data_IF_330924925645
#
_entry.id   IF_330924925645
#
_cell.length_a   1.000
_cell.length_b   1.000
_cell.length_c   1.000
_cell.angle_alpha   90.00
_cell.angle_beta   90.00
_cell.angle_gamma   90.00
#
_symmetry.space_group_name_H-M   'P 1'
#
loop_
_entity.id
_entity.type
_entity.pdbx_description
1 polymer ?
#
# COMPACT_ATOMS: atom_id res chain seq x y z
N UNK A 1 23.29 8.30 19.63
CA UNK A 1 21.95 9.22 20.01
C UNK A 1 21.78 10.30 19.52
N UNK A 2 20.90 10.52 18.28
CA UNK A 2 20.68 11.96 18.03
C UNK A 2 20.35 13.04 18.49
N UNK A 3 20.70 14.22 18.49
CA UNK A 3 20.19 15.29 19.32
C UNK A 3 18.63 15.57 19.53
N UNK A 4 17.93 14.83 18.29
CA UNK A 4 16.03 14.82 19.11
C UNK A 4 16.13 14.08 20.01
N UNK A 5 16.55 12.74 20.02
CA UNK A 5 16.45 11.61 20.89
C UNK A 5 16.81 12.21 22.30
N UNK A 6 18.02 12.78 22.67
CA UNK A 6 18.25 13.52 23.64
C UNK A 6 17.47 14.75 24.65
N UNK A 7 17.36 15.29 23.67
CA UNK A 7 16.05 16.61 23.48
C UNK A 7 14.32 15.57 24.68
N UNK A 8 14.22 14.84 23.25
CA UNK A 8 13.21 14.04 23.66
C UNK A 8 13.38 12.95 25.40
N UNK A 9 14.66 12.39 25.34
CA UNK A 9 14.36 11.88 26.45
C UNK A 9 14.66 13.23 27.98
N UNK A 10 15.57 13.60 27.39
CA UNK A 10 15.38 15.08 28.99
C UNK A 10 14.33 15.57 28.98
N UNK A 11 12.90 16.17 28.03
CA UNK A 11 11.58 16.98 28.25
C UNK A 11 11.22 15.74 29.17
N UNK A 12 10.98 14.49 28.49
CA UNK A 12 10.62 13.54 29.54
C UNK A 12 10.59 13.37 30.98
N UNK A 13 11.71 13.50 31.43
CA UNK A 13 12.29 13.16 32.71
C UNK A 13 11.38 14.04 33.49
N UNK A 14 11.43 13.28 34.73
CA UNK A 14 10.19 13.81 35.98
C UNK A 14 10.63 15.39 36.22
N UNK A 15 11.49 15.27 36.64
CA UNK A 15 12.40 16.82 36.81
C UNK A 15 12.35 17.79 35.58
N UNK A 16 12.24 17.64 34.64
CA UNK A 16 12.03 18.55 33.25
C UNK A 16 10.80 19.51 33.67
N UNK A 17 11.15 21.09 33.23
CA UNK A 17 10.43 22.17 33.13
C UNK A 17 10.58 22.98 32.22
N UNK A 18 9.42 23.29 31.78
CA UNK A 18 9.44 23.99 30.60
C UNK A 18 10.79 25.05 30.25
N UNK A 19 11.50 24.76 29.42
CA UNK A 19 12.83 25.92 29.14
C UNK A 19 12.45 26.23 27.77
N UNK A 20 13.23 28.08 27.60
CA UNK A 20 12.86 28.33 26.43
C UNK A 20 14.54 27.98 25.38
N UNK A 21 15.19 29.10 24.49
CA UNK A 21 15.26 28.21 23.56
C UNK A 21 17.28 28.23 24.56
N UNK A 22 17.40 29.54 25.25
CA UNK A 22 18.56 29.69 25.31
C UNK A 22 19.21 29.04 26.89
N UNK A 23 17.68 28.85 27.82
CA UNK A 23 18.45 27.87 28.74
C UNK A 23 18.43 26.55 28.08
N UNK A 24 17.86 26.19 26.93
CA UNK A 24 18.24 24.77 26.56
C UNK A 24 19.79 24.86 25.75
N UNK A 25 20.08 25.91 25.12
CA UNK A 25 21.10 25.96 24.82
C UNK A 25 22.47 25.77 26.10
N UNK A 26 21.82 26.47 26.79
CA UNK A 26 22.79 26.23 28.34
C UNK A 26 23.15 25.20 28.57
N UNK A 27 21.95 24.32 28.85
CA UNK A 27 22.01 23.08 29.58
C UNK A 27 22.68 21.65 28.45
N UNK A 28 22.67 22.00 27.40
CA UNK A 28 22.87 21.11 26.39
C UNK A 28 24.63 21.43 25.82
N UNK A 29 25.03 22.73 26.20
CA UNK A 29 26.46 23.14 25.71
C UNK A 29 26.41 23.68 24.52
N UNK A 30 25.21 24.29 23.34
CA UNK A 30 25.26 24.41 22.80
C UNK A 30 26.55 24.90 21.95
N UNK A 31 26.98 25.08 21.02
CA UNK A 31 28.65 25.69 20.55
C UNK A 31 28.08 26.86 19.64
N UNK A 32 28.32 28.52 19.35
CA UNK A 32 27.34 29.30 18.93
C UNK A 32 27.60 28.80 17.22
N UNK A 33 28.44 28.08 16.85
CA UNK A 33 28.66 27.55 15.37
C UNK A 33 27.18 26.68 15.37
N UNK A 34 27.06 25.41 16.04
CA UNK A 34 26.15 24.91 15.85
C UNK A 34 24.45 25.24 16.57
N UNK A 35 24.31 26.52 16.83
CA UNK A 35 23.58 27.33 17.36
C UNK A 35 22.08 27.39 16.53
N UNK A 36 22.83 27.30 14.57
CA UNK A 36 21.73 27.55 14.04
C UNK A 36 20.97 26.11 13.18
N UNK A 37 21.76 25.17 13.72
CA UNK A 37 21.24 23.60 13.36
C UNK A 37 20.72 23.25 14.41
N UNK A 38 21.06 23.56 16.01
CA UNK A 38 20.12 23.24 17.17
C UNK A 38 18.77 23.99 17.08
N UNK A 39 19.04 24.90 16.74
CA UNK A 39 17.53 26.00 16.24
C UNK A 39 16.72 25.48 15.46
N UNK A 40 16.99 25.08 14.53
CA UNK A 40 16.45 24.43 13.41
C UNK A 40 15.72 22.83 13.37
N UNK A 41 16.72 22.15 14.08
CA UNK A 41 15.93 20.99 15.18
C UNK A 41 14.94 21.18 15.86
N UNK A 42 15.17 22.13 16.54
CA UNK A 42 13.28 22.15 17.68
C UNK A 42 12.62 23.05 16.27
N UNK A 43 12.93 23.75 15.66
CA UNK A 43 11.59 23.93 14.83
C UNK A 43 11.06 22.57 14.11
N UNK A 44 11.86 21.95 13.80
CA UNK A 44 11.47 20.41 12.90
C UNK A 44 10.70 19.65 13.93
N UNK A 45 11.20 19.75 15.20
CA UNK A 45 10.37 18.72 16.35
C UNK A 45 8.95 19.68 16.83
N UNK A 46 8.90 20.92 16.59
CA UNK A 46 7.63 21.52 17.14
C UNK A 46 6.66 21.20 15.81
N UNK A 47 6.91 21.49 14.55
CA UNK A 47 6.71 20.66 13.09
C UNK A 47 6.10 19.39 13.70
N UNK A 48 7.25 18.50 14.02
CA UNK A 48 6.57 17.31 13.68
C UNK A 48 5.63 16.89 14.73
N UNK A 49 5.06 17.82 15.92
CA UNK A 49 4.36 17.85 17.24
C UNK A 49 4.81 17.11 18.06
N UNK A 50 6.64 16.72 18.02
CA UNK A 50 7.19 16.20 19.43
C UNK A 50 7.80 16.70 20.44
N UNK A 51 7.41 18.34 19.87
CA UNK A 51 7.34 18.98 21.17
C UNK A 51 6.69 20.04 20.81
N UNK A 52 6.24 21.19 21.93
CA UNK A 52 5.17 22.18 22.06
C UNK A 52 5.86 23.75 22.30
N UNK A 53 5.64 24.80 22.22
CA UNK A 53 5.95 25.85 22.33
C UNK A 53 4.69 26.07 23.36
N UNK A 54 5.26 27.08 24.43
CA UNK A 54 3.82 27.27 25.88
C UNK A 54 3.99 28.81 25.42
N UNK A 55 2.57 29.36 25.52
CA UNK A 55 2.36 30.70 25.60
C UNK A 55 3.49 31.68 26.39
N UNK A 56 4.85 31.46 26.84
CA UNK A 56 5.62 32.02 27.63
C UNK A 56 7.22 31.62 26.43
N UNK A 57 7.06 30.91 25.36
CA UNK A 57 8.41 30.62 24.34
C UNK A 57 9.05 29.67 24.82
N UNK A 58 8.25 28.41 26.10
CA UNK A 58 8.90 27.51 26.64
C UNK A 58 8.37 26.69 26.30
N UNK A 59 9.64 25.41 25.98
CA UNK A 59 9.40 23.60 25.16
C UNK A 59 9.16 23.11 26.24
N UNK A 60 8.36 21.83 25.58
CA UNK A 60 8.19 21.25 26.20
C UNK A 60 7.41 19.48 25.18
N UNK A 61 7.06 18.36 26.13
CA UNK A 61 6.78 17.53 24.99
C UNK A 61 5.17 17.66 25.24
N UNK A 62 4.57 17.07 24.24
CA UNK A 62 2.86 17.22 24.34
C UNK A 62 2.33 16.84 25.92
N UNK A 63 2.81 15.91 26.12
CA UNK A 63 1.99 14.85 27.53
C UNK A 63 2.28 15.97 28.48
N UNK A 64 3.08 16.70 28.70
CA UNK A 64 3.33 17.39 29.98
C UNK A 64 2.30 18.54 29.73
N UNK A 65 1.84 18.65 29.24
CA UNK A 65 0.44 20.11 28.76
C UNK A 65 -0.66 19.48 28.58
N UNK A 66 -1.02 17.92 28.83
CA UNK A 66 -2.20 17.21 28.83
C UNK A 66 -2.30 17.55 27.36
N UNK A 67 -1.58 17.35 26.72
CA UNK A 67 -2.01 17.24 25.26
C UNK A 67 -1.75 16.04 24.48
N UNK A 68 -2.35 15.64 23.65
CA UNK A 68 -2.57 13.96 22.94
C UNK A 68 -2.83 14.47 21.40
N UNK A 69 -1.23 13.82 21.33
CA UNK A 69 -1.30 13.67 19.34
C UNK A 69 -1.82 12.58 18.87
N UNK A 70 -2.45 12.54 17.73
CA UNK A 70 -2.86 11.84 16.96
C UNK A 70 -3.42 12.25 15.54
N UNK A 71 -4.59 11.38 15.00
CA UNK A 71 -5.18 11.34 13.74
C UNK A 71 -6.99 12.06 13.66
N UNK A 72 -7.51 12.78 13.60
CA UNK A 72 -8.94 13.02 13.81
C UNK A 72 -9.59 12.14 12.54
N UNK A 73 -10.78 11.43 13.25
CA UNK A 73 -11.46 10.32 12.12
C UNK A 73 -13.01 11.29 12.77
N UNK A 74 -12.93 11.91 11.37
CA UNK A 74 -14.51 12.90 10.98
C UNK A 74 -15.78 12.23 10.97
N UNK A 75 -16.94 12.55 11.48
CA UNK A 75 -17.90 11.76 10.93
C UNK A 75 -18.84 13.43 9.88
N UNK A 76 -19.83 12.96 9.00
CA UNK A 76 -20.53 13.31 8.38
C UNK A 76 -21.16 14.11 8.80
N UNK A 77 -21.75 14.30 10.50
CA UNK A 77 -22.19 15.13 10.63
C UNK A 77 -21.52 16.66 11.41
N UNK A 78 -20.16 16.33 11.60
CA UNK A 78 -19.19 17.76 12.09
C UNK A 78 -18.69 17.56 13.40
N UNK A 79 -18.71 16.23 14.26
CA UNK A 79 -17.99 15.96 14.94
C UNK A 79 -16.54 15.21 14.41
N UNK A 80 -16.06 14.34 15.73
CA UNK A 80 -15.05 13.91 15.44
C UNK A 80 -14.13 12.92 16.11
N UNK A 81 -13.13 12.18 16.15
CA UNK A 81 -12.45 11.33 16.95
C UNK A 81 -11.06 11.27 16.83
N UNK A 82 -10.51 11.95 17.85
CA UNK A 82 -8.90 11.71 18.11
C UNK A 82 -8.66 10.14 17.97
N UNK A 83 -8.11 9.71 17.29
CA UNK A 83 -7.22 8.22 17.30
C UNK A 83 -6.01 8.66 17.33
N UNK A 84 -5.14 8.32 18.91
CA UNK A 84 -3.93 8.59 19.77
C UNK A 84 -3.10 8.04 18.90
N UNK A 85 -1.61 8.77 18.65
CA UNK A 85 -0.60 7.64 17.96
C UNK A 85 0.22 6.83 18.82
N UNK A 86 0.09 7.36 20.03
CA UNK A 86 0.25 6.36 20.93
C UNK A 86 -0.55 4.94 21.65
N UNK A 87 -0.15 3.19 21.50
CA UNK A 87 -0.18 2.36 21.91
C UNK A 87 -1.09 2.53 23.23
N UNK A 88 -2.38 2.13 23.24
CA UNK A 88 -2.91 1.79 24.95
C UNK A 88 -3.91 3.20 24.92
N UNK A 89 -4.00 4.55 24.56
CA UNK A 89 -4.51 5.40 24.60
C UNK A 89 -5.96 5.32 24.22
N UNK A 90 -6.61 5.80 24.71
CA UNK A 90 -8.43 5.59 24.12
C UNK A 90 -8.52 6.50 23.04
N UNK A 91 -9.35 6.34 22.48
CA UNK A 91 -10.15 7.48 21.22
C UNK A 91 -10.81 8.89 22.05
N UNK A 92 -10.61 10.14 21.79
CA UNK A 92 -11.19 11.02 22.53
C UNK A 92 -12.17 11.54 21.60
N UNK A 93 -13.57 11.83 21.90
CA UNK A 93 -14.47 12.76 21.28
C UNK A 93 -14.23 14.27 21.02
N UNK A 94 -14.43 14.63 19.78
CA UNK A 94 -14.34 16.09 19.60
C UNK A 94 -15.37 16.59 18.88
N UNK A 95 -16.25 17.33 19.53
CA UNK A 95 -17.35 18.34 19.29
C UNK A 95 -17.05 19.03 17.88
N UNK A 96 -18.23 19.28 17.23
CA UNK A 96 -18.10 19.62 16.49
C UNK A 96 -17.72 21.41 16.25
N UNK A 97 -17.97 22.08 17.70
CA UNK A 97 -17.49 23.23 17.54
C UNK A 97 -16.01 23.51 18.27
N UNK A 98 -15.24 22.28 18.65
CA UNK A 98 -14.15 21.72 19.10
C UNK A 98 -13.12 20.96 17.89
N UNK A 99 -13.67 20.96 16.93
CA UNK A 99 -12.80 20.56 15.91
C UNK A 99 -11.62 21.69 14.92
N UNK A 100 -12.24 23.10 15.35
CA UNK A 100 -11.22 23.98 15.30
C UNK A 100 -10.41 24.36 13.63
N UNK A 101 -11.40 23.39 12.97
CA UNK A 101 -11.12 23.55 11.03
C UNK A 101 -10.28 22.22 10.66
N UNK A 102 -9.89 21.48 11.86
CA UNK A 102 -9.36 19.90 11.24
C UNK A 102 -10.11 19.49 10.26
N UNK A 103 -9.81 18.48 9.97
CA UNK A 103 -10.61 17.85 8.75
C UNK A 103 -10.38 16.44 8.78
N UNK A 104 -11.03 15.08 7.77
CA UNK A 104 -10.55 13.93 7.78
C UNK A 104 -8.83 13.69 8.06
N UNK A 105 -8.72 12.73 8.74
CA UNK A 105 -7.26 12.43 8.83
C UNK A 105 -6.26 13.56 9.19
N UNK A 106 -6.40 14.67 9.68
CA UNK A 106 -5.44 15.66 9.74
C UNK A 106 -4.63 15.23 11.19
N UNK A 107 -3.39 15.25 11.20
CA UNK A 107 -2.60 14.84 12.46
C UNK A 107 -2.69 16.10 13.37
N UNK A 108 -3.04 15.69 14.69
CA UNK A 108 -3.36 17.30 15.26
C UNK A 108 -3.18 16.80 16.55
N UNK A 109 -3.00 18.29 17.71
CA UNK A 109 -2.80 18.11 18.69
C UNK A 109 -4.12 18.60 19.85
N UNK A 110 -4.49 17.85 20.83
CA UNK A 110 -5.93 18.37 21.44
C UNK A 110 -5.73 18.35 22.62
N UNK A 111 -6.24 18.90 22.96
CA UNK A 111 -6.27 19.46 24.84
C UNK A 111 -7.53 18.44 25.08
N UNK A 112 -7.38 17.66 26.39
CA UNK A 112 -8.66 17.07 26.89
C UNK A 112 -8.96 18.31 27.77
N UNK A 113 -10.75 18.49 27.43
CA UNK A 113 -11.88 19.27 28.04
C UNK A 113 -12.44 18.71 29.07
N UNK A 114 -12.53 17.21 28.81
CA UNK A 114 -13.75 16.65 29.76
C UNK A 114 -13.05 15.48 29.88
N UNK A 115 -12.31 14.64 31.03
CA UNK A 115 -11.93 12.91 31.55
C UNK A 115 -12.60 12.22 31.52
N UNK A 116 -12.31 11.08 31.41
CA UNK A 116 -13.12 9.76 31.94
C UNK A 116 -13.58 9.73 33.13
N UNK A 117 -14.66 10.18 33.55
CA UNK A 117 -15.39 10.62 34.86
C UNK A 117 -16.81 9.95 34.79
N UNK A 118 -16.37 8.87 35.55
CA UNK A 118 -18.09 7.62 35.84
C UNK A 118 -18.76 7.32 34.49
N UNK A 119 -17.52 6.54 33.24
CA UNK A 119 -18.20 5.84 32.27
C UNK A 119 -18.58 7.54 31.34
N UNK A 120 -18.14 8.19 31.23
CA UNK A 120 -18.49 8.92 30.34
C UNK A 120 -17.58 9.53 29.30
N UNK A 121 -17.82 9.24 27.63
CA UNK A 121 -16.73 9.81 26.98
C UNK A 121 -15.61 10.87 26.99
N UNK A 122 -14.41 10.58 27.08
CA UNK A 122 -12.98 11.68 27.03
C UNK A 122 -13.30 12.56 26.28
N UNK A 123 -13.62 13.77 26.03
CA UNK A 123 -14.24 15.00 25.32
C UNK A 123 -12.75 16.18 25.14
N UNK A 124 -12.31 16.68 23.88
CA UNK A 124 -11.25 16.93 23.53
C UNK A 124 -11.51 18.60 22.25
N UNK A 125 -10.59 19.38 22.69
CA UNK A 125 -10.40 20.33 21.32
C UNK A 125 -9.41 20.42 20.91
N UNK A 126 -9.37 20.50 19.53
CA UNK A 126 -8.49 20.55 18.59
C UNK A 126 -7.62 21.79 19.32
N UNK A 127 -6.49 21.92 19.28
CA UNK A 127 -5.56 23.19 19.51
C UNK A 127 -4.78 23.68 18.71
N UNK A 128 -4.29 22.25 17.81
CA UNK A 128 -3.00 22.67 16.35
C UNK A 128 -3.26 22.08 15.34
N UNK A 129 -2.98 22.07 14.52
CA UNK A 129 -2.82 20.97 13.13
C UNK A 129 -1.98 20.47 12.69
N UNK A 130 -0.88 19.67 12.54
CA UNK A 130 0.04 19.61 12.31
C UNK A 130 0.80 18.97 11.32
N UNK A 131 -0.83 18.22 10.57
CA UNK A 131 -0.22 17.67 8.96
C UNK A 131 -1.62 17.73 8.40
N UNK A 132 -1.85 18.68 7.38
CA UNK A 132 -3.24 18.23 6.53
C UNK A 132 -3.01 17.10 5.96
N UNK A 133 -3.81 15.96 5.65
CA UNK A 133 -4.23 15.49 5.39
C UNK A 133 -4.68 14.93 3.72
N UNK A 134 -5.58 16.47 3.83
CA UNK A 134 -6.54 16.06 2.40
C UNK A 134 -6.35 17.33 1.24
N UNK A 135 -4.80 17.71 0.93
CA UNK A 135 -4.46 18.60 0.46
C UNK A 135 -5.33 18.52 -1.53
N UNK A 136 -5.44 17.84 -1.68
CA UNK A 136 -6.74 17.49 -2.91
C UNK A 136 -7.50 16.72 -2.98
N UNK A 137 -8.96 17.03 -2.98
CA UNK A 137 -10.40 16.36 -2.87
C UNK A 137 -10.51 16.34 -4.21
N UNK A 138 -11.28 15.02 -4.34
CA UNK A 138 -12.27 14.63 -5.41
C UNK A 138 -13.35 14.98 -5.42
N UNK A 139 -14.34 15.46 -6.07
CA UNK A 139 -15.55 15.90 -5.72
C UNK A 139 -16.49 16.04 -6.81
N UNK A 140 -17.83 16.77 -6.97
CA UNK A 140 -18.67 16.54 -7.79
C UNK A 140 -18.41 18.71 -7.83
N UNK A 141 -17.88 18.95 -9.10
CA UNK A 141 -18.41 20.77 -8.72
C UNK A 141 -19.40 21.21 -9.43
N UNK A 142 -20.38 22.00 -8.48
CA UNK A 142 -21.62 22.93 -8.93
C UNK A 142 -21.70 24.01 -9.07
N UNK A 143 -21.91 24.44 -10.41
CA UNK A 143 -21.59 25.70 -10.84
C UNK A 143 -22.56 26.51 -10.20
N UNK A 144 -22.53 28.27 -10.11
CA UNK A 144 -23.27 29.33 -9.93
C UNK A 144 -22.84 30.39 -10.37
N UNK A 145 -23.79 31.22 -10.65
CA UNK A 145 -23.52 32.69 -11.49
C UNK A 145 -21.83 33.12 -11.76
N UNK A 146 -20.97 32.94 -9.97
CA UNK A 146 -20.10 34.01 -10.00
C UNK A 146 -19.46 33.06 -8.96
N UNK A 147 -19.10 32.06 -8.46
CA UNK A 147 -18.18 31.54 -8.14
C UNK A 147 -18.81 29.38 -8.17
N UNK A 148 -18.87 28.78 -7.96
CA UNK A 148 -18.85 26.85 -7.42
C UNK A 148 -18.54 26.50 -6.34
N UNK A 149 -18.74 25.31 -5.99
CA UNK A 149 -18.36 25.06 -5.16
C UNK A 149 -17.67 23.05 -5.57
N UNK A 150 -16.83 22.09 -4.81
CA UNK A 150 -16.80 21.03 -4.92
C UNK A 150 -16.96 20.58 -4.05
N UNK A 151 -18.37 19.64 -4.21
CA UNK A 151 -18.80 18.82 -3.00
C UNK A 151 -17.50 17.50 -2.83
N UNK A 152 -17.29 17.02 -1.91
CA UNK A 152 -16.32 15.85 -1.69
C UNK A 152 -17.19 14.64 -1.75
N UNK A 153 -16.26 13.40 -2.45
CA UNK A 153 -17.42 12.55 -2.36
C UNK A 153 -17.06 12.01 -1.14
N UNK A 154 -16.15 11.94 -0.65
CA UNK A 154 -15.91 11.58 0.62
C UNK A 154 -16.84 12.10 1.99
N UNK A 155 -17.62 11.32 2.35
CA UNK A 155 -19.08 12.87 3.39
C UNK A 155 -18.32 12.46 4.25
N UNK A 156 -17.20 11.77 4.97
CA UNK A 156 -16.36 12.22 6.38
C UNK A 156 -15.53 13.78 6.04
N UNK A 157 -15.74 14.20 4.49
CA UNK A 157 -15.53 15.92 4.35
C UNK A 157 -16.51 16.64 4.50
N UNK A 158 -16.86 17.24 5.96
CA UNK A 158 -18.20 17.68 5.83
C UNK A 158 -18.10 18.97 5.00
N UNK A 159 -17.52 19.35 4.65
CA UNK A 159 -17.43 21.00 4.13
C UNK A 159 -17.27 21.30 2.98
N UNK A 160 -17.90 21.76 1.91
CA UNK A 160 -17.89 21.77 0.28
C UNK A 160 -16.76 23.05 0.16
N UNK A 161 -15.85 22.78 -0.53
CA UNK A 161 -14.77 23.73 -1.05
C UNK A 161 -14.94 24.80 -2.13
N UNK A 162 -15.06 26.00 -1.68
CA UNK A 162 -15.37 27.16 -2.30
C UNK A 162 -14.37 27.46 -3.26
N UNK A 163 -14.66 27.68 -4.58
CA UNK A 163 -13.95 28.08 -6.08
C UNK A 163 -14.46 29.01 -6.57
N UNK A 164 -13.28 29.90 -6.72
CA UNK A 164 -13.39 31.29 -7.42
C UNK A 164 -13.91 30.70 -8.98
N UNK A 165 -14.79 32.15 -9.86
CA UNK A 165 -14.85 31.67 -11.26
C UNK A 165 -13.62 31.51 -12.08
N UNK A 166 -12.40 32.19 -11.73
CA UNK A 166 -11.41 32.09 -12.31
C UNK A 166 -10.43 30.35 -11.98
N UNK A 167 -10.91 29.85 -10.86
CA UNK A 167 -10.17 28.80 -10.71
C UNK A 167 -10.80 27.83 -10.95
N UNK A 168 -12.05 27.22 -11.64
CA UNK A 168 -12.80 26.51 -11.96
C UNK A 168 -11.94 25.53 -13.06
N UNK A 169 -11.03 25.92 -13.89
CA UNK A 169 -10.26 25.25 -14.81
C UNK A 169 -11.12 24.49 -15.85
N UNK A 170 -12.47 25.43 -16.36
CA UNK A 170 -13.03 24.74 -17.47
C UNK A 170 -14.34 23.67 -16.75
N UNK A 171 -14.37 23.43 -15.79
CA UNK A 171 -15.16 22.58 -15.19
C UNK A 171 -16.78 22.72 -15.31
N UNK A 172 -17.63 22.09 -15.71
CA UNK A 172 -19.15 22.13 -15.69
C UNK A 172 -19.92 21.71 -14.43
N UNK A 173 -20.76 21.92 -14.52
CA UNK A 173 -21.89 21.54 -13.29
C UNK A 173 -21.72 20.27 -13.53
N UNK A 174 -21.88 19.15 -12.65
CA UNK A 174 -21.61 17.76 -12.48
C UNK A 174 -20.36 17.37 -12.64
N UNK A 175 -19.79 18.13 -13.56
CA UNK A 175 -17.94 17.26 -13.40
C UNK A 175 -17.59 16.89 -12.06
N UNK A 176 -16.88 15.41 -12.56
CA UNK A 176 -16.08 14.82 -11.25
C UNK A 176 -14.90 16.19 -11.66
N UNK A 177 -14.21 16.03 -10.37
CA UNK A 177 -13.15 17.20 -10.44
C UNK A 177 -12.01 16.51 -9.36
N UNK A 178 -11.05 17.12 -9.52
CA UNK A 178 -9.88 17.29 -8.66
C UNK A 178 -10.01 18.65 -8.31
N UNK A 179 -9.87 19.35 -6.84
CA UNK A 179 -9.59 20.23 -6.22
C UNK A 179 -8.56 20.30 -5.20
N UNK A 180 -7.38 21.55 -5.01
CA UNK A 180 -6.30 21.70 -4.61
C UNK A 180 -6.72 22.57 -3.21
N UNK A 181 -7.24 22.38 -2.14
CA UNK A 181 -7.09 23.23 -1.48
C UNK A 181 -6.18 24.19 -0.48
N UNK A 182 -6.66 25.65 -1.19
CA UNK A 182 -5.28 26.52 -0.83
C UNK A 182 -5.71 27.11 0.00
N UNK A 183 -6.74 27.40 0.78
CA UNK A 183 -6.91 27.91 1.93
C UNK A 183 -8.04 26.94 2.81
N UNK A 184 -7.55 26.49 3.81
CA UNK A 184 -8.05 25.84 4.85
C UNK A 184 -9.25 26.41 5.52
N UNK A 185 -10.34 25.27 6.12
CA UNK A 185 -11.31 25.89 6.85
C UNK A 185 -11.27 26.47 7.93
N UNK A 186 -11.55 27.18 8.64
CA UNK A 186 -11.62 28.12 9.92
C UNK A 186 -13.50 27.87 10.26
N UNK A 187 -13.17 28.62 12.13
CA UNK A 187 -14.86 28.75 12.57
C UNK A 187 -15.83 29.45 11.73
N UNK A 188 -15.52 30.27 10.60
CA UNK A 188 -16.67 30.82 10.26
C UNK A 188 -16.58 31.11 8.49
N UNK A 189 -15.47 30.10 8.18
CA UNK A 189 -15.26 30.15 6.82
C UNK A 189 -15.17 28.82 6.21
N UNK A 190 -16.09 28.47 4.59
CA UNK A 190 -16.02 27.07 3.86
C UNK A 190 -14.18 26.97 3.60
N UNK A 191 -13.70 25.84 3.40
CA UNK A 191 -12.23 25.67 2.68
C UNK A 191 -12.35 26.57 1.25
N UNK A 192 -11.17 27.16 0.48
CA UNK A 192 -11.19 27.30 -0.74
C UNK A 192 -10.37 26.73 -1.48
N UNK A 193 -10.35 26.20 -2.85
CA UNK A 193 -9.89 25.68 -3.62
C UNK A 193 -9.43 26.20 -5.29
N UNK A 194 -8.89 25.84 -5.69
CA UNK A 194 -8.62 25.42 -7.21
C UNK A 194 -8.85 24.41 -8.25
N UNK A 195 -9.64 24.25 -9.07
CA UNK A 195 -9.48 23.22 -9.74
C UNK A 195 -8.22 22.85 -10.51
N UNK A 196 -7.84 21.66 -10.41
CA UNK A 196 -5.98 21.09 -11.00
C UNK A 196 -6.45 20.05 -11.98
N UNK A 197 -7.59 19.28 -11.95
CA UNK A 197 -8.02 18.34 -13.16
C UNK A 197 -9.45 18.01 -13.05
N UNK A 198 -10.27 18.41 -14.52
CA UNK A 198 -11.27 17.34 -14.47
C UNK A 198 -11.47 16.02 -14.98
N UNK A 199 -11.80 14.95 -14.20
CA UNK A 199 -12.24 13.89 -14.45
C UNK A 199 -13.19 13.43 -15.51
N UNK A 200 -13.96 14.47 -15.64
CA UNK A 200 -15.01 13.87 -16.35
C UNK A 200 -16.41 13.88 -16.20
N UNK A 201 -17.87 13.73 -16.75
CA UNK A 201 -19.10 13.91 -16.40
C UNK A 201 -19.29 12.53 -15.31
N UNK A 202 -20.49 12.53 -14.24
CA UNK A 202 -20.99 11.77 -13.40
C UNK A 202 -21.38 10.98 -14.25
N UNK A 203 -21.06 9.41 -13.92
CA UNK A 203 -21.74 8.57 -14.70
C UNK A 203 -20.92 8.03 -15.98
N UNK A 204 -19.89 8.50 -16.28
CA UNK A 204 -19.14 8.04 -17.60
C UNK A 204 -18.39 7.11 -17.27
N UNK A 205 -18.08 5.92 -18.22
CA UNK A 205 -17.92 4.73 -17.93
C UNK A 205 -16.22 4.77 -17.68
N UNK A 206 -16.00 3.99 -17.12
CA UNK A 206 -14.69 4.18 -16.41
C UNK A 206 -13.94 5.41 -15.72
N UNK A 207 -14.56 6.28 -15.53
CA UNK A 207 -14.66 7.33 -14.31
C UNK A 207 -14.42 6.97 -12.79
N UNK A 208 -15.23 6.08 -12.41
CA UNK A 208 -15.79 5.32 -11.09
C UNK A 208 -14.27 4.58 -10.48
N UNK A 209 -13.24 4.13 -11.50
CA UNK A 209 -12.23 3.60 -11.25
C UNK A 209 -11.10 4.63 -11.35
N UNK A 210 -11.42 5.48 -12.38
CA UNK A 210 -10.36 6.13 -12.12
C UNK A 210 -10.09 6.73 -11.08
N UNK A 211 -11.32 7.45 -10.42
CA UNK A 211 -11.86 8.47 -9.63
C UNK A 211 -11.46 7.50 -7.84
N UNK A 212 -11.06 6.35 -8.00
CA UNK A 212 -10.61 5.26 -7.11
C UNK A 212 -8.91 5.12 -7.28
N UNK A 213 -8.83 5.20 -8.16
CA UNK A 213 -7.39 5.28 -8.87
C UNK A 213 -6.82 6.88 -8.20
N UNK A 214 -6.99 8.31 -8.47
CA UNK A 214 -6.97 9.46 -8.08
C UNK A 214 -7.40 9.32 -6.29
N UNK A 215 -7.87 8.80 -5.90
CA UNK A 215 -8.63 9.22 -4.62
C UNK A 215 -7.47 8.49 -3.59
N UNK A 216 -6.97 7.46 -3.99
CA UNK A 216 -5.71 6.49 -3.24
C UNK A 216 -4.39 6.70 -3.58
N UNK A 217 -4.13 7.77 -4.59
CA UNK A 217 -2.91 8.28 -5.33
C UNK A 217 -2.16 6.83 -5.99
N UNK A 218 -2.69 6.27 -6.34
CA UNK A 218 -1.97 5.37 -7.12
C UNK A 218 -0.95 5.57 -8.40
N UNK A 219 0.04 5.45 -8.62
CA UNK A 219 0.68 5.94 -9.58
C UNK A 219 0.36 5.05 -10.81
N UNK A 220 -0.06 5.83 -11.83
CA UNK A 220 -0.32 5.31 -13.04
C UNK A 220 0.70 4.82 -14.30
N UNK A 221 1.49 6.10 -14.01
CA UNK A 221 2.39 5.64 -14.90
C UNK A 221 4.07 5.54 -14.04
N UNK A 222 4.59 5.00 -14.45
CA UNK A 222 6.03 4.87 -14.70
C UNK A 222 7.07 5.94 -14.92
N UNK A 223 8.06 6.68 -13.96
CA UNK A 223 9.01 7.66 -14.71
C UNK A 223 9.98 7.12 -15.33
N UNK A 224 10.27 7.75 -16.49
CA UNK A 224 10.70 8.16 -17.55
C UNK A 224 12.09 7.30 -17.44
N UNK A 225 13.27 7.48 -16.04
CA UNK A 225 14.13 6.86 -15.66
C UNK A 225 14.02 5.40 -15.67
N UNK A 226 12.82 4.89 -14.59
CA UNK A 226 12.57 3.29 -14.53
C UNK A 226 12.41 3.13 -16.03
N UNK A 227 11.46 3.52 -16.32
CA UNK A 227 11.02 2.69 -18.24
C UNK A 227 12.37 3.19 -19.40
N UNK A 228 13.62 3.35 -19.03
CA UNK A 228 14.46 3.30 -20.00
C UNK A 228 15.36 2.45 -19.22
N UNK A 229 15.56 2.02 -17.98
CA UNK A 229 16.24 1.18 -16.59
C UNK A 229 15.50 -0.23 -17.20
N UNK A 230 14.46 -0.12 -17.42
CA UNK A 230 13.69 -1.67 -17.90
C UNK A 230 13.93 -2.36 -19.31
N UNK A 231 14.20 -1.02 -20.12
CA UNK A 231 14.23 -0.98 -21.80
C UNK A 231 15.95 -1.47 -21.70
N UNK A 232 16.55 -1.15 -21.12
CA UNK A 232 18.08 -1.41 -21.27
C UNK A 232 17.91 -2.98 -20.65
N UNK A 233 17.26 -3.93 -20.17
CA UNK A 233 17.83 -5.02 -19.19
C UNK A 233 17.58 -6.05 -20.46
N UNK A 234 18.63 -7.37 -20.99
CA UNK A 234 18.51 -7.96 -22.06
C UNK A 234 17.05 -9.09 -21.72
N UNK A 235 16.44 -9.36 -23.03
CA UNK A 235 15.25 -10.53 -23.01
C UNK A 235 16.46 -11.87 -22.64
N UNK A 236 17.24 -12.08 -23.52
CA UNK A 236 18.32 -13.27 -23.33
C UNK A 236 19.03 -13.34 -21.94
N UNK A 237 18.87 -14.58 -21.68
CA UNK A 237 20.13 -15.17 -20.90
C UNK A 237 21.21 -15.26 -21.01
N UNK A 238 21.68 -14.49 -20.13
CA UNK A 238 23.30 -14.25 -20.24
C UNK A 238 23.81 -16.07 -19.91
N UNK A 239 24.38 -16.81 -21.01
CA UNK A 239 25.11 -18.20 -21.12
C UNK A 239 25.87 -18.44 -19.38
N UNK A 240 26.52 -17.52 -18.88
CA UNK A 240 27.08 -17.76 -17.72
C UNK A 240 26.28 -17.42 -16.40
N UNK A 241 24.78 -17.29 -16.42
CA UNK A 241 23.89 -17.31 -15.26
C UNK A 241 23.22 -18.78 -15.94
N UNK A 242 23.04 -19.08 -16.77
CA UNK A 242 22.53 -20.70 -17.53
C UNK A 242 23.38 -21.68 -16.67
N UNK A 243 24.72 -21.46 -16.56
CA UNK A 243 25.96 -22.21 -16.48
C UNK A 243 26.42 -22.40 -14.86
N UNK A 244 25.31 -21.68 -14.28
CA UNK A 244 25.77 -21.02 -13.00
C UNK A 244 24.77 -21.91 -12.26
N UNK A 245 23.50 -21.76 -12.56
CA UNK A 245 22.51 -22.28 -12.36
C UNK A 245 21.90 -23.43 -12.52
N UNK A 246 20.90 -24.54 -11.87
CA UNK A 246 20.64 -25.42 -11.94
C UNK A 246 19.86 -25.91 -12.99
N UNK A 247 19.95 -26.22 -14.18
CA UNK A 247 19.52 -26.44 -15.80
C UNK A 247 18.07 -27.53 -15.33
N UNK A 248 16.78 -27.17 -15.26
CA UNK A 248 15.87 -27.99 -15.07
C UNK A 248 14.32 -27.74 -16.05
N UNK A 249 15.39 -27.37 -17.59
CA UNK A 249 14.11 -26.91 -18.89
C UNK A 249 13.69 -28.31 -19.35
N UNK A 250 14.40 -29.90 -19.17
CA UNK A 250 13.81 -30.64 -19.25
C UNK A 250 12.68 -31.37 -18.22
N UNK A 251 12.34 -30.94 -17.28
CA UNK A 251 11.10 -31.05 -16.57
C UNK A 251 9.99 -30.24 -16.79
N UNK A 252 9.02 -30.99 -16.91
CA UNK A 252 7.74 -31.03 -17.31
C UNK A 252 6.91 -30.00 -16.33
N UNK A 253 6.53 -28.95 -16.57
CA UNK A 253 5.82 -27.74 -15.72
C UNK A 253 5.04 -26.93 -16.47
N UNK A 254 3.92 -26.71 -15.59
CA UNK A 254 3.48 -25.28 -16.33
C UNK A 254 2.95 -24.79 -15.05
N UNK A 255 2.28 -23.37 -15.71
CA UNK A 255 1.73 -22.32 -14.76
C UNK A 255 0.26 -22.67 -14.98
N UNK A 256 -0.63 -21.97 -13.98
CA UNK A 256 -2.30 -22.51 -13.86
C UNK A 256 -2.77 -20.89 -13.25
N UNK A 257 -3.10 -19.99 -14.21
CA UNK A 257 -4.22 -18.68 -13.75
C UNK A 257 -5.03 -18.45 -14.58
N UNK A 258 -5.95 -17.23 -14.49
CA UNK A 258 -6.65 -17.04 -14.83
C UNK A 258 -6.32 -16.21 -16.47
N UNK A 259 -7.41 -16.56 -17.28
CA UNK A 259 -7.49 -16.48 -18.66
C UNK A 259 -6.97 -15.12 -19.00
N UNK A 260 -6.55 -13.94 -18.48
CA UNK A 260 -6.08 -12.79 -18.79
C UNK A 260 -5.39 -12.43 -18.18
N UNK A 261 -4.40 -13.41 -17.00
CA UNK A 261 -3.14 -13.23 -16.58
C UNK A 261 -2.19 -13.14 -17.39
N UNK A 262 -1.23 -12.05 -17.23
CA UNK A 262 -0.38 -12.43 -18.25
C UNK A 262 0.84 -11.78 -17.36
N UNK A 263 1.28 -12.05 -16.16
CA UNK A 263 1.75 -12.07 -14.75
C UNK A 263 2.12 -13.66 -14.30
N UNK A 264 3.07 -14.32 -15.18
CA UNK A 264 2.80 -15.94 -14.44
C UNK A 264 3.77 -15.98 -13.39
N UNK A 265 3.83 -15.61 -12.16
CA UNK A 265 4.67 -15.40 -11.21
C UNK A 265 5.59 -17.17 -10.90
N UNK A 266 4.60 -18.57 -10.85
CA UNK A 266 4.82 -19.43 -10.48
C UNK A 266 4.71 -20.22 -11.26
N UNK A 267 5.42 -21.58 -11.65
CA UNK A 267 5.40 -22.36 -12.11
C UNK A 267 5.09 -23.78 -11.08
N UNK A 268 4.73 -25.30 -11.58
CA UNK A 268 4.79 -26.18 -10.76
C UNK A 268 4.33 -27.32 -11.98
N UNK A 269 5.46 -28.02 -11.23
CA UNK A 269 6.34 -29.67 -11.43
C UNK A 269 5.53 -30.59 -10.71
N UNK A 270 5.36 -31.89 -10.81
CA UNK A 270 4.95 -32.89 -10.11
C UNK A 270 5.59 -34.00 -10.50
N UNK A 271 5.67 -35.07 -9.53
CA UNK A 271 6.29 -36.71 -10.05
C UNK A 271 5.79 -37.31 -9.10
N UNK A 272 5.08 -38.43 -8.90
CA UNK A 272 4.91 -39.17 -8.32
C UNK A 272 5.61 -40.77 -8.13
N UNK A 273 6.58 -41.23 -7.04
CA UNK A 273 7.45 -41.05 -7.03
C UNK A 273 6.88 -43.01 -6.81
N UNK A 274 7.92 -44.38 -7.03
CA UNK A 274 7.37 -45.80 -6.80
C UNK A 274 6.92 -45.63 -4.98
N UNK A 275 7.53 -45.35 -4.29
CA UNK A 275 7.38 -45.39 -3.11
C UNK A 275 6.01 -44.91 -2.10
N UNK A 276 5.25 -43.73 -3.41
CA UNK A 276 3.79 -43.48 -3.17
C UNK A 276 4.04 -41.77 -2.45
N UNK A 277 5.05 -41.42 -2.38
CA UNK A 277 5.35 -40.31 -2.16
C UNK A 277 5.05 -39.64 -3.20
N UNK A 278 4.89 -38.05 -3.06
CA UNK A 278 5.26 -36.84 -4.19
C UNK A 278 6.05 -36.13 -4.69
N UNK A 279 6.83 -36.54 -5.50
CA UNK A 279 8.39 -34.52 -5.88
C UNK A 279 7.52 -33.48 -6.29
N UNK A 280 7.48 -32.76 -5.27
CA UNK A 280 6.50 -31.61 -6.04
C UNK A 280 7.26 -30.34 -6.18
N UNK A 281 7.79 -29.65 -7.26
CA UNK A 281 8.53 -28.41 -7.35
C UNK A 281 7.42 -27.16 -7.66
N UNK A 282 8.16 -26.37 -7.21
CA UNK A 282 7.45 -24.65 -7.22
C UNK A 282 8.53 -24.18 -7.54
N UNK A 283 8.16 -23.37 -8.76
CA UNK A 283 9.01 -22.44 -9.73
C UNK A 283 8.87 -21.14 -9.46
N UNK A 284 9.47 -20.18 -8.53
CA UNK A 284 8.79 -18.62 -8.51
C UNK A 284 10.00 -18.04 -9.65
N UNK A 285 9.39 -17.00 -9.94
CA UNK A 285 10.08 -16.14 -11.29
C UNK A 285 11.16 -14.83 -10.23
N UNK A 286 12.82 -15.53 -10.90
CA UNK A 286 13.66 -14.76 -9.72
C UNK A 286 13.53 -13.30 -10.54
N UNK A 287 12.74 -12.59 -10.08
CA UNK A 287 12.62 -10.96 -9.97
C UNK A 287 13.90 -10.47 -9.50
N UNK A 288 14.32 -10.99 -8.48
CA UNK A 288 15.65 -10.75 -8.01
C UNK A 288 16.81 -10.51 -8.61
N UNK A 289 16.70 -11.33 -9.60
CA UNK A 289 18.00 -11.33 -10.53
C UNK A 289 17.69 -9.83 -11.69
N UNK A 290 16.80 -9.57 -11.71
CA UNK A 290 16.48 -8.07 -12.72
C UNK A 290 16.32 -6.93 -11.77
N UNK A 291 15.55 -7.08 -10.51
CA UNK A 291 15.86 -6.05 -9.72
C UNK A 291 16.30 -6.18 -8.36
N UNK A 292 17.96 -4.86 -8.76
CA UNK A 292 19.14 -5.21 -8.24
C UNK A 292 18.94 -3.89 -6.78
N UNK A 293 19.30 -4.20 -5.60
CA UNK A 293 18.89 -3.59 -4.46
C UNK A 293 19.36 -1.76 -5.19
N UNK A 294 18.73 -0.90 -4.43
CA UNK A 294 19.12 0.67 -4.63
C UNK A 294 18.60 0.94 -6.26
N UNK A 295 18.89 -0.22 -7.58
CA UNK A 295 18.62 0.51 -8.79
C UNK A 295 17.32 0.98 -8.94
N UNK A 296 17.00 1.84 -10.28
CA UNK A 296 15.93 3.00 -10.29
C UNK A 296 14.66 1.71 -10.43
N UNK A 297 14.39 0.69 -10.80
CA UNK A 297 13.57 -0.69 -10.69
C UNK A 297 13.31 -0.98 -8.94
N UNK A 298 13.98 -0.96 -8.29
CA UNK A 298 13.82 -1.69 -7.28
C UNK A 298 12.96 0.03 -6.09
N UNK A 299 13.99 1.18 -5.84
CA UNK A 299 13.43 1.86 -5.37
C UNK A 299 11.83 2.80 -5.93
N UNK A 300 11.19 2.35 -7.35
CA UNK A 300 9.95 2.62 -7.88
C UNK A 300 8.93 1.35 -6.85
N UNK A 301 9.72 0.23 -7.55
CA UNK A 301 8.75 -1.17 -6.55
C UNK A 301 8.91 -1.08 -4.77
N UNK A 302 9.97 -0.17 -4.20
CA UNK A 302 9.73 -0.17 -2.97
C UNK A 302 8.50 0.77 -2.62
N UNK A 303 8.58 2.03 -3.30
CA UNK A 303 7.86 2.77 -3.52
C UNK A 303 6.10 2.59 -3.96
N UNK A 304 6.05 1.52 -4.44
CA UNK A 304 4.11 1.28 -4.79
C UNK A 304 3.77 0.00 -4.28
N UNK A 305 5.30 -0.54 -3.42
CA UNK A 305 4.82 -1.52 -2.73
C UNK A 305 3.97 -3.00 -2.94
N UNK A 306 3.59 -2.91 -4.11
CA UNK A 306 2.30 -3.72 -4.50
C UNK A 306 2.16 -3.67 -6.04
N UNK A 307 1.49 -4.54 -6.48
CA UNK A 307 0.81 -4.02 -7.74
C UNK A 307 -0.68 -4.33 -7.42
N UNK A 308 -1.54 -3.33 -8.29
CA UNK A 308 -2.98 -2.97 -7.54
C UNK A 308 -4.33 -3.53 -8.66
N UNK A 309 -4.85 -4.58 -8.38
CA UNK A 309 -5.71 -5.49 -9.18
C UNK A 309 -6.95 -4.68 -9.15
N UNK A 310 -7.32 -3.87 -10.16
CA UNK A 310 -9.01 -3.19 -10.24
C UNK A 310 -9.68 -3.73 -11.20
N UNK A 311 -10.81 -3.31 -11.26
CA UNK A 311 -11.84 -4.19 -12.34
C UNK A 311 -11.65 -4.64 -13.71
N UNK A 312 -11.02 -3.33 -13.82
CA UNK A 312 -10.24 -2.97 -15.45
C UNK A 312 -9.51 -3.22 -16.02
N UNK A 313 -8.22 -3.24 -15.54
CA UNK A 313 -6.87 -2.76 -15.65
C UNK A 313 -5.91 -3.13 -13.91
N UNK A 314 -4.92 -3.36 -14.29
CA UNK A 314 -3.86 -3.79 -13.41
C UNK A 314 -3.18 -2.14 -13.29
N UNK A 315 -2.56 -1.83 -12.10
CA UNK A 315 -1.36 -0.75 -11.96
C UNK A 315 -0.14 -1.97 -11.37
N UNK A 316 0.85 -1.98 -12.06
CA UNK A 316 1.79 -3.17 -11.81
C UNK A 316 2.90 -2.27 -10.93
N UNK A 317 3.43 -3.03 -9.98
CA UNK A 317 4.73 -2.84 -8.64
C UNK A 317 5.77 -2.73 -9.74
N UNK A 318 5.98 -3.45 -11.10
CA UNK A 318 7.26 -3.30 -12.03
C UNK A 318 6.90 -2.72 -13.58
N UNK A 319 7.27 -2.29 -14.38
CA UNK A 319 7.24 -2.11 -15.81
C UNK A 319 6.79 -3.32 -16.21
N UNK A 320 5.91 -3.45 -17.23
CA UNK A 320 5.57 -4.42 -17.99
C UNK A 320 6.13 -5.72 -19.07
N UNK A 321 7.28 -4.68 -19.28
CA UNK A 321 8.50 -5.63 -19.57
C UNK A 321 9.22 -6.53 -18.11
N UNK A 322 9.05 -6.36 -17.49
CA UNK A 322 9.50 -7.41 -16.61
C UNK A 322 8.62 -8.09 -16.00
N UNK A 323 7.15 -8.16 -15.76
CA UNK A 323 6.43 -8.42 -14.96
C UNK A 323 5.18 -9.13 -16.06
N UNK A 324 5.09 -8.75 -16.92
CA UNK A 324 4.67 -9.73 -18.16
C UNK A 324 5.38 -10.51 -19.11
N UNK A 325 6.86 -10.04 -19.40
CA UNK A 325 7.49 -10.34 -20.41
C UNK A 325 8.90 -11.03 -19.40
N UNK A 326 10.15 -10.84 -18.88
CA UNK A 326 11.73 -11.60 -18.97
C UNK A 326 11.41 -12.03 -17.58
N UNK A 327 10.54 -11.45 -16.36
CA UNK A 327 10.33 -12.25 -15.07
C UNK A 327 8.84 -13.19 -15.40
N UNK A 328 7.57 -12.78 -16.38
CA UNK A 328 6.99 -13.71 -16.50
C UNK A 328 6.84 -15.31 -17.18
N UNK A 329 6.64 -16.40 -16.28
CA UNK A 329 7.23 -17.68 -16.56
C UNK A 329 6.36 -18.08 -18.22
N UNK A 330 6.17 -17.16 -18.93
CA UNK A 330 5.79 -17.92 -20.42
C UNK A 330 6.14 -19.02 -21.04
N UNK A 331 5.38 -19.80 -21.66
CA UNK A 331 5.77 -21.10 -22.17
C UNK A 331 6.56 -21.39 -22.92
N UNK A 332 7.32 -22.75 -23.24
CA UNK A 332 8.44 -22.41 -24.13
C UNK A 332 9.86 -21.63 -24.78
N UNK A 333 9.57 -20.49 -23.65
CA UNK A 333 10.85 -19.95 -23.64
C UNK A 333 11.53 -20.13 -22.46
N UNK A 334 12.97 -19.80 -22.27
CA UNK A 334 13.45 -20.01 -20.79
C UNK A 334 13.70 -18.92 -20.19
N UNK A 335 13.11 -19.45 -18.71
CA UNK A 335 13.31 -18.00 -17.33
C UNK A 335 14.03 -18.73 -16.49
N UNK A 336 14.38 -17.43 -15.54
CA UNK A 336 15.06 -17.77 -14.14
C UNK A 336 14.29 -17.86 -12.99
N UNK A 337 14.82 -19.12 -12.17
CA UNK A 337 13.29 -19.01 -11.04
C UNK A 337 14.42 -19.57 -10.26
N UNK A 338 13.65 -19.39 -9.01
CA UNK A 338 13.91 -19.67 -7.71
C UNK A 338 13.18 -21.07 -7.50
N UNK A 339 13.61 -22.23 -7.49
CA UNK A 339 12.83 -23.23 -7.18
C UNK A 339 13.11 -24.16 -5.60
N UNK A 340 11.64 -24.54 -5.30
CA UNK A 340 11.28 -25.49 -4.28
C UNK A 340 10.81 -26.69 -4.52
N UNK A 341 11.80 -28.01 -4.50
CA UNK A 341 11.56 -29.51 -5.17
C UNK A 341 11.47 -29.88 -3.23
N UNK A 342 10.05 -30.57 -3.10
CA UNK A 342 10.06 -30.92 -2.11
C UNK A 342 9.31 -32.61 -2.15
N UNK A 343 9.77 -33.18 -1.30
CA UNK A 343 9.26 -34.90 -1.11
C UNK A 343 8.20 -34.68 -0.16
N UNK A 344 7.06 -35.04 -0.37
CA UNK A 344 5.66 -34.89 0.30
C UNK A 344 5.42 -36.39 0.50
N UNK A 345 4.90 -36.81 1.62
CA UNK A 345 4.43 -38.16 1.85
C UNK A 345 2.75 -37.93 1.88
N UNK A 346 2.37 -39.05 1.64
CA UNK A 346 0.46 -39.25 1.52
C UNK A 346 0.03 -38.76 2.94
N UNK A 347 0.34 -38.57 3.92
CA UNK A 347 -0.31 -37.32 5.23
C UNK A 347 0.21 -36.19 4.72
N UNK A 348 0.70 -35.40 3.50
CA UNK A 348 1.05 -34.07 3.27
C UNK A 348 1.97 -33.67 4.34
N UNK A 349 2.90 -34.42 4.78
CA UNK A 349 4.32 -34.10 5.34
C UNK A 349 5.49 -33.97 4.49
N UNK A 350 5.62 -33.08 4.69
CA UNK A 350 7.10 -32.54 3.48
C UNK A 350 8.01 -32.91 4.57
N UNK A 351 9.27 -34.62 3.60
CA UNK A 351 10.12 -35.24 4.27
C UNK A 351 11.23 -34.45 4.08
N UNK A 352 11.69 -34.26 2.63
CA UNK A 352 12.68 -33.27 2.50
C UNK A 352 12.64 -32.10 1.30
N UNK A 353 13.35 -31.41 0.88
CA UNK A 353 13.14 -30.30 0.25
C UNK A 353 14.41 -29.89 -0.14
N UNK A 354 14.67 -29.34 -1.15
CA UNK A 354 15.92 -28.55 -1.90
C UNK A 354 15.49 -27.10 -2.40
N UNK A 355 16.16 -26.32 -2.18
CA UNK A 355 15.84 -24.66 -2.84
C UNK A 355 17.35 -24.46 -3.75
N UNK A 356 16.86 -23.91 -4.89
CA UNK A 356 18.01 -24.18 -6.19
C UNK A 356 17.50 -22.63 -6.20
N UNK A 357 18.42 -21.79 -7.35
CA UNK A 357 18.50 -21.02 -8.44
C UNK A 357 18.70 -22.19 -9.49
N UNK A 358 17.63 -21.61 -10.67
CA UNK A 358 17.49 -22.02 -11.69
C UNK A 358 16.95 -21.67 -13.07
N UNK A 359 17.19 -22.48 -14.09
CA UNK A 359 16.89 -22.17 -15.26
C UNK A 359 15.78 -22.63 -15.81
N UNK A 360 14.56 -22.38 -16.12
CA UNK A 360 13.73 -23.74 -16.45
C UNK A 360 12.45 -22.94 -17.74
N UNK A 361 12.06 -23.84 -18.41
CA UNK A 361 11.23 -23.71 -19.61
C UNK A 361 10.24 -24.64 -19.26
N UNK A 362 8.65 -23.54 -19.40
CA UNK A 362 7.14 -24.09 -18.94
C UNK A 362 7.12 -24.87 -19.94
N UNK A 363 6.27 -26.05 -20.02
CA UNK A 363 6.02 -26.43 -21.07
C UNK A 363 4.60 -25.96 -21.50
N UNK A 364 3.69 -25.82 -21.00
CA UNK A 364 2.19 -24.88 -21.20
C UNK A 364 1.90 -23.61 -20.28
N UNK A 365 1.44 -23.09 -21.08
CA UNK A 365 0.24 -21.55 -19.70
C UNK A 365 -0.97 -22.49 -19.89
N UNK A 366 -1.73 -22.95 -18.90
CA UNK A 366 -2.84 -23.63 -18.67
C UNK A 366 -3.77 -22.41 -17.91
N UNK A 367 -5.12 -22.44 -18.02
CA UNK A 367 -6.30 -21.89 -17.30
C UNK A 367 -6.69 -22.54 -16.16
N UNK A 368 -7.27 -22.33 -15.14
CA UNK A 368 -7.96 -22.52 -13.91
C UNK A 368 -9.20 -23.01 -14.65
N UNK A 369 -9.91 -22.54 -15.44
CA UNK A 369 -11.00 -23.01 -16.11
C UNK A 369 -10.43 -24.41 -17.18
N UNK A 370 -9.51 -24.43 -17.80
CA UNK A 370 -8.98 -25.85 -18.78
C UNK A 370 -8.83 -26.93 -18.27
N UNK A 371 -7.88 -26.49 -16.68
CA UNK A 371 -7.82 -27.80 -15.31
C UNK A 371 -9.31 -28.42 -15.62
N UNK A 372 -9.47 -27.18 -14.96
CA UNK A 372 -11.58 -27.57 -14.40
C UNK A 372 -11.88 -28.73 -15.14
N UNK A 373 -11.76 -28.23 -16.52
CA UNK A 373 -12.65 -28.88 -17.85
C UNK A 373 -12.15 -30.34 -17.89
N UNK A 374 -10.40 -30.78 -17.63
CA UNK A 374 -10.03 -31.91 -18.16
C UNK A 374 -10.15 -32.85 -16.77
N UNK A 375 -10.27 -31.86 -16.05
CA UNK A 375 -10.50 -32.93 -14.35
C UNK A 375 -11.98 -33.19 -14.08
N UNK A 376 -12.53 -32.24 -13.98
CA UNK A 376 -14.22 -32.17 -14.11
C UNK A 376 -15.05 -32.62 -14.86
N UNK A 377 -15.01 -32.22 -16.01
CA UNK A 377 -16.01 -32.21 -17.34
C UNK A 377 -15.70 -33.01 -18.18
N UNK A 378 -14.35 -33.83 -17.95
CA UNK A 378 -13.78 -34.67 -19.31
C UNK A 378 -13.83 -34.61 -20.48
N UNK A 379 -14.01 -33.07 -20.90
CA UNK A 379 -13.66 -32.50 -22.25
C UNK A 379 -12.75 -33.00 -23.27
N UNK A 380 -13.05 -33.90 -24.11
CA UNK A 380 -12.19 -35.01 -24.64
C UNK A 380 -11.08 -33.91 -25.87
N UNK A 381 -11.60 -32.85 -26.06
CA UNK A 381 -11.26 -31.77 -26.75
C UNK A 381 -9.36 -31.45 -26.53
N UNK A 382 -9.73 -30.93 -24.99
CA UNK A 382 -8.88 -30.31 -24.25
C UNK A 382 -8.03 -31.90 -23.67
N UNK A 383 -8.54 -32.95 -23.64
CA UNK A 383 -7.66 -34.10 -22.60
C UNK A 383 -6.54 -34.50 -24.14
N UNK A 384 -7.71 -34.58 -25.41
CA UNK A 384 -6.68 -34.71 -26.36
C UNK A 384 -5.83 -33.57 -26.77
N UNK A 385 -5.67 -32.73 -26.44
CA UNK A 385 -5.03 -31.35 -26.77
C UNK A 385 -3.48 -31.55 -25.64
N UNK A 386 -3.71 -32.01 -24.40
CA UNK A 386 -2.77 -31.76 -23.14
C UNK A 386 -2.74 -33.32 -23.09
N UNK A 387 -2.75 -34.42 -23.64
CA UNK A 387 -3.08 -35.74 -23.15
C UNK A 387 -1.59 -35.97 -22.26
N UNK A 388 -0.58 -35.81 -22.62
CA UNK A 388 0.73 -35.68 -21.70
C UNK A 388 0.58 -35.36 -20.58
N UNK A 389 -0.37 -34.03 -20.11
CA UNK A 389 -0.53 -33.53 -18.74
C UNK A 389 -1.28 -33.68 -18.19
N UNK A 390 -2.37 -34.63 -18.22
CA UNK A 390 -3.60 -34.99 -18.15
C UNK A 390 -3.01 -36.12 -16.24
N UNK A 391 -2.37 -36.99 -16.41
CA UNK A 391 -1.79 -37.36 -15.17
C UNK A 391 -1.49 -36.63 -14.42
N UNK A 392 0.01 -35.58 -14.90
CA UNK A 392 -0.13 -34.73 -14.51
C UNK A 392 -0.67 -33.80 -12.81
N UNK A 393 -2.04 -33.68 -13.64
CA UNK A 393 -3.40 -32.68 -13.25
C UNK A 393 -3.67 -33.84 -12.19
N UNK A 394 -3.91 -34.98 -12.49
CA UNK A 394 -4.61 -35.90 -11.37
C UNK A 394 -3.61 -36.10 -10.43
N UNK A 395 -2.76 -35.93 -10.41
CA UNK A 395 -1.65 -36.01 -9.66
C UNK A 395 -1.30 -35.00 -8.71
N UNK A 396 -1.53 -33.88 -9.39
CA UNK A 396 -1.17 -32.31 -8.51
C UNK A 396 -3.06 -32.46 -7.73
N UNK A 397 -3.91 -32.79 -8.49
CA UNK A 397 -5.58 -32.91 -7.82
C UNK A 397 -5.28 -34.04 -6.78
N UNK A 398 -4.68 -34.71 -6.60
CA UNK A 398 -4.72 -35.84 -5.41
C UNK A 398 -3.67 -35.24 -4.27
N UNK A 399 -2.31 -34.51 -4.80
CA UNK A 399 -1.64 -34.14 -3.68
C UNK A 399 -2.62 -32.89 -3.10
N UNK A 400 -3.19 -31.56 -3.94
CA UNK A 400 -4.07 -30.95 -3.60
C UNK A 400 -4.91 -31.01 -2.46
N UNK A 401 -5.70 -32.12 -2.62
CA UNK A 401 -6.31 -32.68 -1.51
C UNK A 401 -6.49 -32.81 -0.42
N UNK A 402 -4.94 -33.70 -0.38
CA UNK A 402 -4.39 -34.15 0.63
C UNK A 402 -3.51 -32.94 1.85
N UNK A 403 -2.88 -31.90 0.79
CA UNK A 403 -2.84 -30.62 1.42
C UNK A 403 -4.04 -29.61 2.20
N UNK A 404 -5.00 -29.71 0.80
CA UNK A 404 -6.21 -29.23 1.79
C UNK A 404 -6.50 -29.27 2.81
N UNK A 405 -6.98 -30.97 3.40
CA UNK A 405 -7.37 -31.62 4.56
C UNK A 405 -6.34 -31.47 5.52
N UNK A 406 -5.41 -31.55 5.29
CA UNK A 406 -4.30 -31.30 6.59
C UNK A 406 -4.38 -29.44 7.22
N UNK A 407 -4.60 -28.50 6.06
CA UNK A 407 -4.71 -27.40 6.15
C UNK A 407 -5.98 -27.53 6.97
N UNK A 408 -6.91 -27.80 6.80
CA UNK A 408 -8.42 -27.88 7.70
C UNK A 408 -8.11 -28.55 8.82
N UNK A 409 -7.66 -29.47 8.99
CA UNK A 409 -7.54 -30.37 10.48
C UNK A 409 -6.21 -29.15 11.56
N UNK A 410 -5.78 -28.38 10.84
CA UNK A 410 -5.01 -27.58 11.67
C UNK A 410 -5.86 -25.86 11.98
N UNK A 411 -7.06 -25.91 11.55
CA UNK A 411 -7.97 -24.70 11.76
C UNK A 411 -8.32 -23.49 11.06
N UNK A 412 -8.13 -23.90 9.73
CA UNK A 412 -8.06 -22.92 8.34
C UNK A 412 -9.38 -23.03 8.28
N UNK A 413 -10.04 -21.83 7.89
CA UNK A 413 -11.24 -20.85 7.68
C UNK A 413 -10.98 -21.56 6.34
N UNK A 414 -12.52 -22.30 5.72
CA UNK A 414 -12.90 -22.15 4.43
C UNK A 414 -13.88 -21.18 3.70
N UNK A 415 -13.17 -20.59 3.28
CA UNK A 415 -14.20 -19.77 2.13
C UNK A 415 -14.80 -20.34 0.81
N UNK A 416 -16.04 -20.85 1.29
CA UNK A 416 -16.97 -21.20 0.30
C UNK A 416 -17.21 -20.59 -1.04
N UNK A 417 -16.61 -18.99 -1.05
CA UNK A 417 -16.89 -17.81 -2.39
C UNK A 417 -15.59 -18.04 -3.13
N UNK A 418 -14.65 -18.73 -2.69
CA UNK A 418 -13.46 -18.05 -3.11
C UNK A 418 -12.86 -19.58 -3.42
N UNK A 419 -13.56 -20.55 -3.62
CA UNK A 419 -13.84 -22.12 -4.74
C UNK A 419 -13.09 -21.76 -5.67
N UNK A 420 -12.17 -21.59 -6.24
CA UNK A 420 -11.10 -21.54 -7.37
C UNK A 420 -10.93 -22.48 -7.52
#
# INVERSE_FOLDING_TARGET
MGIKETLLSFMKEEAYRPMDIQELVSVFDISPDEYKVFKKTLKIMELEGSIVRTNKDKFAVPERLGLIKGRIQSHKKGFGFLIPEEDGERDVFIPSSFINGAMNNDRVLVQITRDDVNGKKREGEVIEILERANTKIIGVYEDSRNFGFVVPEDTRLNQDIFISKKDKNGANHGDIVIAEVTKWPDKRRSPEGVIKEVLGKKGEKGLDILTIIKKHGLPEEFPAKVLAYAEGIPEEIDEKEIKRRKDIRNIRMVTIDGEDAKDLDDAVSIEKLENGKYKLGVHIADVSHYVKEKNPLDKEALKRATSVYLIDRVIPMLPKKLSNGICSLNPKVDRLALSCFMIIDNKGKVCDHEIAETVIRTSERMTYTDVTKILRDNDEELIKKYDYLVDDFKTMEELCLILREKRMKRGAIEDRKSVV
#
